data_IF_247981010728
#
_entry.id   IF_247981010728
#
_cell.length_a   1.000
_cell.length_b   1.000
_cell.length_c   1.000
_cell.angle_alpha   90.00
_cell.angle_beta   90.00
_cell.angle_gamma   90.00
#
_symmetry.space_group_name_H-M   'P 1'
#
loop_
_entity.id
_entity.type
_entity.pdbx_description
1 polymer ?
#
# COMPACT_ATOMS: atom_id res chain seq x y z
N UNK A 1 5.91 4.37 0.24
CA UNK A 1 5.11 5.60 0.84
C UNK A 1 3.46 5.24 0.75
N UNK A 2 2.42 5.62 1.65
CA UNK A 2 1.18 5.56 1.52
C UNK A 2 0.58 7.22 1.17
N UNK A 3 -0.52 7.05 0.36
CA UNK A 3 -1.36 8.41 0.16
C UNK A 3 -2.86 7.99 0.31
N UNK A 4 -3.47 8.70 1.05
CA UNK A 4 -4.75 8.92 1.32
C UNK A 4 -5.24 10.60 0.35
N UNK A 5 -6.34 10.59 -0.28
CA UNK A 5 -7.05 12.31 -0.56
C UNK A 5 -6.76 12.99 -1.75
N UNK A 6 -6.99 13.90 -1.37
CA UNK A 6 -8.08 14.84 -2.93
C UNK A 6 -6.97 15.50 -3.35
N UNK A 7 -5.27 15.19 -3.32
CA UNK A 7 -4.35 15.80 -4.19
C UNK A 7 -4.94 15.89 -5.76
N UNK A 8 -4.54 17.45 -5.81
CA UNK A 8 -4.66 18.14 -7.47
C UNK A 8 -3.61 17.21 -8.09
N UNK A 9 -3.51 17.49 -9.62
CA UNK A 9 -2.61 16.66 -10.32
C UNK A 9 -1.18 17.11 -10.44
N UNK A 10 -1.10 18.55 -10.08
CA UNK A 10 0.37 19.41 -9.78
C UNK A 10 0.93 18.87 -8.54
N UNK A 11 -0.20 19.02 -6.92
CA UNK A 11 0.53 18.18 -5.66
C UNK A 11 0.92 16.61 -5.82
N UNK A 12 0.26 15.91 -6.90
CA UNK A 12 0.58 14.29 -7.06
C UNK A 12 1.85 14.12 -8.03
N UNK A 13 2.06 15.44 -8.69
CA UNK A 13 2.91 15.12 -9.34
C UNK A 13 4.26 15.54 -9.15
N UNK A 14 4.15 16.58 -7.92
CA UNK A 14 5.25 17.44 -6.83
C UNK A 14 5.74 16.37 -5.56
N UNK A 15 4.66 15.34 -5.22
CA UNK A 15 4.87 14.49 -4.75
C UNK A 15 5.87 13.18 -5.26
N UNK A 16 5.41 12.66 -6.58
CA UNK A 16 5.98 11.91 -7.41
C UNK A 16 7.57 12.50 -7.57
N UNK A 17 7.79 13.38 -8.18
CA UNK A 17 9.21 13.86 -8.04
C UNK A 17 9.98 14.02 -6.62
N UNK A 18 9.23 14.58 -5.49
CA UNK A 18 10.13 13.95 -4.40
C UNK A 18 10.22 12.69 -3.67
N UNK A 19 9.48 11.94 -4.14
CA UNK A 19 9.36 10.39 -3.85
C UNK A 19 10.93 9.82 -4.39
N UNK A 20 10.41 9.84 -5.83
CA UNK A 20 11.68 10.07 -6.97
C UNK A 20 13.30 9.91 -6.37
N UNK A 21 13.00 11.45 -6.07
CA UNK A 21 14.10 11.82 -5.81
C UNK A 21 14.98 11.75 -3.83
N UNK A 22 14.14 11.15 -3.48
CA UNK A 22 14.06 10.25 -1.91
C UNK A 22 14.76 9.01 -2.29
N UNK A 23 14.56 8.76 -3.59
CA UNK A 23 14.93 6.79 -4.30
C UNK A 23 13.85 6.00 -3.63
N UNK A 24 12.46 6.16 -3.40
CA UNK A 24 11.81 5.09 -2.75
C UNK A 24 11.24 4.61 -3.85
N UNK A 25 10.92 3.09 -4.09
CA UNK A 25 10.83 2.01 -5.08
C UNK A 25 9.27 2.31 -5.86
N UNK A 26 8.25 2.44 -4.56
CA UNK A 26 6.61 3.13 -5.21
C UNK A 26 5.90 3.62 -3.77
N UNK A 27 4.87 4.65 -4.44
CA UNK A 27 3.68 4.71 -3.54
C UNK A 27 2.44 4.28 -4.12
N UNK A 28 2.35 3.99 -2.66
CA UNK A 28 0.65 3.34 -2.11
C UNK A 28 -0.15 4.57 -2.68
N UNK A 29 -1.26 4.29 -3.58
CA UNK A 29 -2.45 5.24 -3.64
C UNK A 29 -3.66 4.29 -3.40
N UNK A 30 -4.12 4.81 -2.15
CA UNK A 30 -4.86 4.10 -1.02
C UNK A 30 -6.37 4.44 -2.13
N UNK A 31 -7.22 3.04 -2.26
CA UNK A 31 -8.93 3.55 -2.94
C UNK A 31 -9.73 4.32 -1.80
N UNK A 32 -10.63 5.04 -2.26
CA UNK A 32 -11.47 5.57 -1.31
C UNK A 32 -12.83 5.72 -2.49
N UNK A 33 -13.74 5.21 -1.99
CA UNK A 33 -15.17 5.53 -2.68
C UNK A 33 -15.95 6.57 -3.54
N UNK A 34 -15.50 7.86 -2.77
CA UNK A 34 -15.85 9.00 -2.81
C UNK A 34 -15.03 9.93 -3.33
N UNK A 35 -13.62 9.59 -3.85
CA UNK A 35 -12.68 10.49 -4.38
C UNK A 35 -12.05 9.46 -5.54
N UNK A 36 -11.73 11.12 -6.15
CA UNK A 36 -11.12 10.62 -8.08
C UNK A 36 -10.22 9.61 -8.51
N UNK A 37 -10.55 8.45 -9.13
CA UNK A 37 -9.85 7.48 -9.59
C UNK A 37 -8.09 7.74 -9.41
N UNK A 38 -7.13 7.26 -8.60
CA UNK A 38 -5.69 7.51 -8.72
C UNK A 38 -5.43 6.82 -10.26
N UNK A 39 -6.05 5.99 -10.95
CA UNK A 39 -5.09 5.65 -11.68
C UNK A 39 -4.99 6.20 -13.10
N UNK A 40 -6.37 6.69 -13.25
CA UNK A 40 -6.83 8.20 -14.23
C UNK A 40 -5.77 9.33 -14.07
N UNK A 41 -5.66 9.32 -12.79
CA UNK A 41 -4.79 10.88 -12.42
C UNK A 41 -3.30 10.56 -12.82
N UNK A 42 -3.24 9.50 -12.65
CA UNK A 42 -1.17 8.86 -12.36
C UNK A 42 -0.94 8.70 -14.07
N UNK A 43 -1.87 8.47 -14.83
CA UNK A 43 -2.04 8.18 -16.26
C UNK A 43 -1.32 9.78 -16.99
N UNK A 44 -1.87 10.98 -16.22
CA UNK A 44 -1.59 12.39 -16.71
C UNK A 44 -0.25 12.74 -15.87
N UNK A 45 0.24 12.24 -15.13
CA UNK A 45 1.44 12.53 -14.44
C UNK A 45 2.41 11.96 -14.78
N UNK A 46 2.51 10.24 -15.17
CA UNK A 46 3.51 9.49 -14.98
C UNK A 46 4.99 10.32 -15.81
N UNK A 47 6.07 10.62 -15.37
CA UNK A 47 6.96 10.73 -16.14
C UNK A 47 7.77 9.46 -16.70
N UNK A 48 8.06 9.51 -17.68
CA UNK A 48 9.13 8.38 -18.08
C UNK A 48 10.54 8.56 -17.79
N UNK A 49 10.97 9.48 -17.43
CA UNK A 49 12.20 9.37 -17.17
C UNK A 49 12.54 9.42 -15.37
N UNK A 50 11.53 8.79 -14.38
CA UNK A 50 11.25 8.10 -13.30
C UNK A 50 11.26 6.61 -13.44
N UNK A 51 11.74 6.32 -12.25
CA UNK A 51 11.62 4.68 -11.97
C UNK A 51 10.51 4.49 -10.19
N UNK A 52 9.91 5.96 -10.47
CA UNK A 52 9.13 5.57 -8.99
C UNK A 52 7.70 4.40 -10.14
N UNK A 53 7.14 3.51 -9.07
CA UNK A 53 6.32 2.90 -9.12
C UNK A 53 4.71 3.13 -8.83
N UNK A 54 3.74 2.58 -9.43
CA UNK A 54 2.51 3.59 -8.43
C UNK A 54 2.18 2.19 -8.53
N UNK A 55 1.56 2.17 -6.74
CA UNK A 55 0.95 0.80 -6.38
C UNK A 55 -0.64 1.41 -6.43
N UNK A 56 -1.53 0.68 -6.68
CA UNK A 56 -3.16 1.53 -6.46
C UNK A 56 -3.61 -0.27 -5.75
N UNK A 57 -4.27 0.28 -4.70
CA UNK A 57 -5.07 0.24 -3.78
C UNK A 57 -6.08 -0.49 -4.73
N UNK A 58 -6.52 -1.96 -5.02
CA UNK A 58 -7.95 -2.61 -5.68
C UNK A 58 -8.92 -3.14 -5.02
N UNK A 59 -9.78 -2.43 -4.79
CA UNK A 59 -11.01 -3.49 -4.60
C UNK A 59 -12.23 -3.91 -5.25
N UNK A 60 -11.76 -5.57 -4.91
CA UNK A 60 -12.22 -6.82 -5.96
C UNK A 60 -13.93 -6.21 -6.08
N UNK A 61 -14.21 -5.42 -5.52
CA UNK A 61 -16.36 -5.66 -5.15
C UNK A 61 -16.34 -3.95 -6.05
N UNK A 62 -15.22 -3.06 -6.56
CA UNK A 62 -15.70 -2.00 -7.04
C UNK A 62 -15.27 -2.05 -8.60
N UNK A 63 -14.29 -2.93 -9.06
CA UNK A 63 -13.82 -3.02 -10.13
C UNK A 63 -14.02 -4.39 -10.74
N UNK A 64 -14.33 -4.86 -11.96
CA UNK A 64 -14.38 -6.41 -12.75
C UNK A 64 -13.13 -6.77 -12.74
N UNK A 65 -12.37 -7.89 -12.98
CA UNK A 65 -11.13 -8.44 -13.04
C UNK A 65 -10.79 -7.50 -15.19
N UNK A 66 -11.66 -8.31 -15.81
CA UNK A 66 -11.46 -7.13 -17.17
C UNK A 66 -11.36 -6.04 -17.32
N UNK A 67 -12.06 -5.22 -16.74
CA UNK A 67 -11.81 -4.19 -16.86
C UNK A 67 -10.29 -3.58 -16.33
N UNK A 68 -9.93 -3.88 -15.07
CA UNK A 68 -8.72 -3.75 -14.47
C UNK A 68 -7.81 -4.12 -15.20
N UNK A 69 -7.56 -5.54 -15.95
CA UNK A 69 -6.81 -6.05 -16.76
C UNK A 69 -6.78 -5.18 -18.06
N UNK A 70 -8.05 -4.27 -18.48
CA UNK A 70 -7.80 -3.40 -19.51
C UNK A 70 -7.35 -1.97 -19.25
N UNK A 71 -7.06 -2.00 -17.94
CA UNK A 71 -6.32 -0.39 -17.52
C UNK A 71 -5.11 -0.93 -16.99
N UNK A 72 -4.44 -1.63 -17.00
CA UNK A 72 -3.53 -2.35 -16.66
C UNK A 72 -2.43 -2.09 -18.17
N UNK A 73 -3.34 -3.08 -19.34
CA UNK A 73 -2.55 -3.34 -20.63
C UNK A 73 -2.65 -1.35 -20.98
N UNK A 74 -3.36 -0.87 -20.80
CA UNK A 74 -3.21 0.92 -21.05
C UNK A 74 -2.35 1.59 -20.53
N UNK A 75 -2.18 1.25 -19.44
CA UNK A 75 -0.91 1.83 -18.60
C UNK A 75 0.74 1.00 -18.78
N UNK A 76 0.91 0.18 -19.85
CA UNK A 76 1.94 -0.89 -20.05
C UNK A 76 2.17 -0.16 -21.24
N UNK A 77 0.67 0.60 -22.31
CA UNK A 77 1.28 1.18 -23.20
C UNK A 77 1.55 2.85 -22.77
N UNK A 78 1.68 3.39 -21.88
CA UNK A 78 2.46 4.36 -21.29
C UNK A 78 3.61 4.47 -20.99
N UNK A 79 3.94 3.44 -20.31
CA UNK A 79 5.40 3.49 -19.54
C UNK A 79 5.29 1.83 -18.68
N UNK A 80 5.96 1.17 -19.49
CA UNK A 80 6.07 -0.58 -18.93
C UNK A 80 6.52 -0.62 -17.54
N UNK A 81 5.74 -1.68 -16.87
CA UNK A 81 6.26 -2.09 -15.35
C UNK A 81 5.91 -0.86 -14.19
N UNK A 82 4.98 -0.11 -14.67
CA UNK A 82 5.33 1.46 -13.61
C UNK A 82 4.09 0.90 -12.54
N UNK A 83 2.82 0.01 -12.74
CA UNK A 83 2.06 -0.17 -11.48
C UNK A 83 2.75 -1.77 -11.10
N UNK A 84 1.95 -1.12 -9.74
CA UNK A 84 1.74 -2.67 -8.77
C UNK A 84 0.22 -2.56 -8.36
N UNK A 85 -0.49 -3.84 -8.22
CA UNK A 85 -1.57 -4.10 -7.79
C UNK A 85 -1.59 -4.27 -6.65
N UNK A 86 -2.21 -3.79 -5.53
CA UNK A 86 -2.61 -3.31 -4.34
C UNK A 86 -3.75 -4.93 -4.20
N UNK A 87 -4.08 -5.67 -3.80
CA UNK A 87 -5.43 -6.52 -4.03
C UNK A 87 -6.00 -6.95 -2.27
N UNK A 88 -6.69 -6.26 -2.33
CA UNK A 88 -7.85 -6.24 -0.70
C UNK A 88 -9.33 -6.15 -1.00
N UNK A 89 -9.84 -7.60 0.17
CA UNK A 89 -10.87 -7.32 0.08
C UNK A 89 -11.70 -6.16 0.82
N UNK A 90 -11.24 -5.38 1.27
CA UNK A 90 -11.59 -4.00 2.01
C UNK A 90 -12.01 -4.02 3.01
N UNK A 91 -12.10 -2.56 3.64
CA UNK A 91 -12.43 -2.23 5.10
C UNK A 91 -13.76 -1.67 4.79
N UNK A 92 -15.24 -2.21 4.73
CA UNK A 92 -16.37 -1.56 5.20
C UNK A 92 -16.69 -1.23 6.60
N UNK A 93 -15.90 -0.31 7.02
CA UNK A 93 -16.33 0.42 8.33
C UNK A 93 -17.78 1.16 8.08
N UNK A 94 -19.43 0.91 8.57
CA UNK A 94 -20.10 1.25 8.54
C UNK A 94 -19.94 2.99 8.73
N UNK A 95 -19.45 3.46 9.24
CA UNK A 95 -18.69 5.01 10.03
C UNK A 95 -18.42 5.63 8.47
N UNK A 96 -17.15 4.93 7.72
CA UNK A 96 -16.28 5.88 6.91
C UNK A 96 -17.21 5.39 5.26
N UNK A 97 -18.06 4.04 5.04
CA UNK A 97 -18.45 3.97 4.25
C UNK A 97 -19.63 3.65 3.97
N UNK A 98 -20.95 4.45 3.90
CA UNK A 98 -22.07 3.75 3.88
C UNK A 98 -22.17 2.96 3.11
N UNK A 99 -23.32 1.64 3.39
CA UNK A 99 -23.43 0.84 2.16
C UNK A 99 -23.90 0.84 0.58
N UNK A 100 -24.51 2.60 1.03
CA UNK A 100 -25.14 3.09 -0.43
C UNK A 100 -24.50 3.33 -1.09
N UNK A 101 -23.27 4.05 -0.58
CA UNK A 101 -22.14 4.46 -1.61
C UNK A 101 -21.25 2.85 -1.80
N UNK A 102 -20.89 2.26 -1.53
CA UNK A 102 -20.27 1.10 -2.17
C UNK A 102 -21.43 0.54 -3.39
N UNK A 103 -22.56 0.52 -3.31
CA UNK A 103 -23.96 0.34 -3.68
C UNK A 103 -23.75 1.21 -4.99
N UNK A 104 -23.62 2.41 -4.96
CA UNK A 104 -23.99 3.31 -6.08
C UNK A 104 -22.64 3.03 -7.20
N UNK A 105 -21.51 2.56 -6.75
CA UNK A 105 -20.29 2.22 -7.10
C UNK A 105 -20.16 1.38 -7.60
N UNK A 106 -21.03 0.51 -7.70
CA UNK A 106 -21.42 -1.16 -8.02
C UNK A 106 -20.62 -2.31 -7.02
N UNK A 107 -20.04 -1.73 -6.00
CA UNK A 107 -19.94 -2.79 -4.39
C UNK A 107 -21.53 -3.29 -4.14
N UNK A 108 -21.40 -4.37 -3.86
CA UNK A 108 -22.69 -4.78 -3.08
C UNK A 108 -22.06 -6.12 -1.94
N UNK A 109 -21.27 -6.55 -1.69
CA UNK A 109 -20.94 -7.33 -0.70
C UNK A 109 -20.79 -6.95 0.76
N UNK A 110 -21.55 -7.45 1.71
CA UNK A 110 -21.74 -6.65 2.95
C UNK A 110 -20.76 -7.42 3.81
N UNK A 111 -20.83 -8.76 3.97
CA UNK A 111 -20.12 -9.42 4.60
C UNK A 111 -18.33 -9.81 4.18
N UNK A 112 -17.66 -9.70 5.76
CA UNK A 112 -16.10 -9.58 5.23
C UNK A 112 -15.36 -10.67 4.66
N UNK A 113 -16.53 -11.77 5.01
CA UNK A 113 -16.13 -13.19 4.44
C UNK A 113 -16.02 -13.26 2.81
N UNK A 114 -17.89 -13.13 2.31
CA UNK A 114 -18.04 -12.85 1.44
C UNK A 114 -17.03 -12.23 0.36
N UNK A 115 -16.90 -11.22 0.94
CA UNK A 115 -15.57 -10.04 -0.05
C UNK A 115 -14.11 -11.12 -0.18
N UNK A 116 -13.68 -11.61 1.23
CA UNK A 116 -12.85 -12.37 0.74
C UNK A 116 -13.01 -13.48 -0.04
N UNK A 117 -13.96 -14.06 -0.39
CA UNK A 117 -14.22 -15.28 -1.47
C UNK A 117 -14.21 -14.98 -2.58
N UNK A 118 -14.81 -13.64 -2.86
CA UNK A 118 -15.22 -12.82 -3.98
C UNK A 118 -13.89 -12.49 -4.46
N UNK A 119 -12.82 -12.09 -3.93
CA UNK A 119 -11.44 -12.06 -4.22
C UNK A 119 -10.84 -12.92 -4.47
N UNK A 120 -10.61 -14.27 -3.86
CA UNK A 120 -10.13 -15.35 -4.64
C UNK A 120 -10.90 -15.49 -6.09
N UNK A 121 -12.03 -15.46 -6.50
CA UNK A 121 -12.71 -16.02 -7.84
C UNK A 121 -12.32 -14.85 -9.32
N UNK A 122 -12.01 -13.70 -8.18
CA UNK A 122 -11.68 -12.26 -8.80
C UNK A 122 -10.13 -12.43 -9.29
N UNK A 123 -9.23 -12.84 -8.28
CA UNK A 123 -7.95 -13.36 -8.74
C UNK A 123 -7.79 -14.12 -10.05
N UNK A 124 -8.79 -15.36 -9.13
CA UNK A 124 -8.38 -16.82 -10.54
C UNK A 124 -8.52 -16.35 -12.15
N UNK A 125 -9.88 -15.26 -11.58
CA UNK A 125 -10.28 -14.83 -13.28
C UNK A 125 -8.99 -13.83 -13.86
N UNK A 126 -8.69 -12.82 -12.85
CA UNK A 126 -7.55 -11.79 -13.29
C UNK A 126 -6.75 -12.61 -14.38
N UNK A 127 -5.96 -13.57 -13.95
CA UNK A 127 -4.68 -14.01 -13.93
C UNK A 127 -5.07 -14.77 -15.09
N UNK A 128 -6.52 -15.43 -15.04
CA UNK A 128 -6.53 -16.35 -16.41
C UNK A 128 -6.94 -15.64 -18.41
N UNK A 129 -7.22 -14.33 -17.55
CA UNK A 129 -7.72 -13.51 -19.04
C UNK A 129 -6.47 -13.80 -20.16
N UNK A 130 -6.72 -14.41 -20.80
CA UNK A 130 -6.19 -15.01 -22.28
C UNK A 130 -5.67 -13.84 -23.10
N UNK A 131 -5.94 -12.73 -23.07
CA UNK A 131 -5.61 -11.31 -24.00
C UNK A 131 -4.64 -10.17 -22.90
N UNK A 132 -4.68 -10.67 -21.60
CA UNK A 132 -3.81 -9.83 -20.75
C UNK A 132 -2.72 -10.27 -20.42
N UNK A 133 -1.70 -9.81 -21.15
CA UNK A 133 -0.57 -10.23 -21.80
C UNK A 133 0.63 -9.56 -20.26
N UNK A 134 0.51 -8.36 -20.17
CA UNK A 134 1.20 -7.42 -19.25
C UNK A 134 0.51 -7.56 -17.88
N UNK A 135 1.01 -8.79 -17.13
CA UNK A 135 0.58 -8.73 -15.64
C UNK A 135 1.17 -8.09 -14.92
N UNK A 136 0.84 -6.83 -13.98
CA UNK A 136 1.66 -6.35 -13.03
C UNK A 136 1.80 -7.28 -11.87
N UNK A 137 2.89 -6.62 -11.17
CA UNK A 137 3.43 -7.26 -9.61
C UNK A 137 2.21 -7.03 -8.65
N UNK A 138 1.94 -8.08 -7.92
CA UNK A 138 0.51 -8.25 -7.51
C UNK A 138 0.96 -8.26 -5.98
N UNK A 139 0.46 -6.86 -5.00
CA UNK A 139 0.23 -7.37 -3.85
C UNK A 139 -0.89 -7.93 -3.05
N UNK A 140 -0.71 -8.93 -2.07
CA UNK A 140 -2.32 -9.26 -1.44
C UNK A 140 -2.02 -8.84 -0.18
N UNK A 141 -3.04 -8.07 0.26
CA UNK A 141 -3.20 -7.46 1.51
C UNK A 141 -4.23 -8.04 2.45
N UNK A 142 -4.01 -8.23 3.91
CA UNK A 142 -4.77 -9.05 4.69
C UNK A 142 -4.14 -9.75 5.49
N UNK A 143 -5.20 -10.66 7.03
CA UNK A 143 -4.75 -11.55 7.56
C UNK A 143 -5.78 -12.73 7.88
N UNK A 144 -6.44 -12.65 6.92
CA UNK A 144 -7.31 -13.53 7.05
C UNK A 144 -6.83 -15.30 6.49
N UNK A 145 -6.84 -16.28 7.02
CA UNK A 145 -6.44 -17.46 6.47
C UNK A 145 -6.64 -17.54 4.85
N UNK A 146 -7.79 -17.64 4.36
CA UNK A 146 -8.17 -17.28 3.18
C UNK A 146 -7.16 -16.08 2.12
N UNK A 147 -7.14 -14.88 2.73
CA UNK A 147 -6.27 -14.16 2.61
C UNK A 147 -4.53 -14.21 2.15
N UNK A 148 -4.57 -15.14 3.48
CA UNK A 148 -3.04 -15.76 3.17
C UNK A 148 -2.96 -16.81 2.05
N UNK A 149 -4.14 -17.73 1.24
CA UNK A 149 -3.83 -18.82 0.79
C UNK A 149 -3.59 -18.24 -0.54
N UNK A 150 -4.56 -16.82 -0.57
CA UNK A 150 -4.95 -16.18 -2.38
C UNK A 150 -3.18 -14.96 -2.66
N UNK A 151 -2.84 -14.89 -1.52
CA UNK A 151 -1.20 -14.64 -1.43
C UNK A 151 -0.27 -15.60 -1.62
N UNK A 152 -0.18 -16.58 -1.29
CA UNK A 152 0.63 -17.61 -1.56
C UNK A 152 -0.13 -17.99 -3.31
N UNK A 153 -1.34 -18.42 -3.57
CA UNK A 153 -1.29 -18.57 -4.98
C UNK A 153 -1.19 -17.62 -5.97
N UNK A 154 -1.57 -16.49 -5.78
CA UNK A 154 -1.54 -15.61 -6.47
C UNK A 154 -0.66 -14.58 -6.62
N UNK A 155 -0.40 -14.07 -5.49
CA UNK A 155 0.72 -12.55 -5.34
C UNK A 155 2.07 -12.87 -5.24
N UNK A 156 2.49 -11.65 -5.31
CA UNK A 156 4.12 -11.86 -5.58
C UNK A 156 4.65 -11.25 -3.97
N UNK A 157 3.92 -10.23 -3.41
CA UNK A 157 4.25 -9.62 -1.91
C UNK A 157 2.72 -10.45 -1.08
N UNK A 158 3.04 -10.39 -0.18
CA UNK A 158 1.77 -10.44 0.64
C UNK A 158 1.82 -9.04 1.48
N UNK A 159 1.08 -8.24 2.15
CA UNK A 159 1.21 -6.80 2.82
C UNK A 159 -0.07 -7.10 4.13
N UNK A 160 1.05 -6.73 5.17
CA UNK A 160 -0.01 -6.99 6.89
C UNK A 160 0.81 -5.90 7.10
N UNK A 161 -0.19 -5.26 8.15
CA UNK A 161 -0.25 -4.49 9.55
C UNK A 161 1.52 -5.22 10.08
N UNK A 162 2.98 -4.43 10.61
CA UNK A 162 3.58 -4.62 11.27
C UNK A 162 3.60 -5.68 12.09
N UNK A 163 2.72 -4.94 13.11
CA UNK A 163 1.96 -6.19 14.29
C UNK A 163 1.66 -7.56 14.15
N UNK A 164 1.19 -8.08 12.67
CA UNK A 164 1.14 -9.26 12.42
C UNK A 164 2.19 -9.98 12.54
N UNK A 165 3.01 -9.32 11.70
CA UNK A 165 4.20 -10.08 11.74
C UNK A 165 5.01 -10.36 12.75
N UNK A 166 5.24 -9.53 13.87
CA UNK A 166 5.39 -9.86 14.89
C UNK A 166 4.87 -10.71 15.67
N UNK A 167 3.39 -10.58 15.57
CA UNK A 167 2.34 -11.71 16.44
C UNK A 167 2.41 -12.73 15.49
N UNK A 168 3.78 -13.03 14.88
CA UNK A 168 4.16 -14.68 14.12
C UNK A 168 3.13 -14.87 13.10
N UNK A 169 2.73 -14.22 12.11
CA UNK A 169 1.55 -14.31 10.77
C UNK A 169 2.80 -14.87 9.96
N UNK A 170 2.76 -16.37 9.54
CA UNK A 170 3.35 -16.76 8.46
C UNK A 170 2.59 -16.75 7.31
N UNK A 171 3.70 -16.23 6.50
CA UNK A 171 3.31 -16.43 4.96
C UNK A 171 4.30 -17.20 4.49
N UNK A 172 3.99 -18.04 3.42
CA UNK A 172 4.95 -18.91 2.90
C UNK A 172 6.66 -18.29 2.09
N UNK A 173 6.50 -18.40 1.43
CA UNK A 173 7.97 -18.18 0.66
C UNK A 173 8.16 -16.68 -0.44
N UNK A 174 6.67 -15.93 -0.01
CA UNK A 174 6.35 -14.55 -0.66
C UNK A 174 7.35 -13.50 0.26
N UNK A 175 7.89 -12.36 -1.07
CA UNK A 175 8.12 -11.28 0.13
C UNK A 175 6.85 -10.61 0.49
N UNK A 176 7.86 -10.59 2.06
CA UNK A 176 6.34 -9.78 3.08
C UNK A 176 7.09 -8.36 2.96
N UNK A 177 5.74 -7.52 2.57
CA UNK A 177 5.22 -6.23 2.74
C UNK A 177 5.32 -5.85 4.34
N UNK A 178 5.69 -5.17 5.05
CA UNK A 178 5.18 -4.45 6.61
C UNK A 178 4.74 -3.25 5.99
N UNK A 179 3.15 -3.02 6.66
CA UNK A 179 3.09 -1.33 6.73
C UNK A 179 2.97 -1.17 8.05
N UNK A 180 4.07 0.69 7.79
CA UNK A 180 4.85 0.80 8.82
C UNK A 180 4.33 2.58 9.54
N UNK A 181 3.75 2.79 9.93
CA UNK A 181 3.56 3.73 10.98
C UNK A 181 5.02 4.21 11.54
N UNK A 182 5.30 5.66 10.97
CA UNK A 182 6.35 6.19 11.51
C UNK A 182 6.41 7.31 12.26
N UNK A 183 7.52 7.53 13.53
CA UNK A 183 7.13 8.85 13.99
C UNK A 183 8.85 8.72 14.42
N UNK A 184 9.16 10.24 13.93
CA UNK A 184 11.07 10.54 14.49
C UNK A 184 10.79 11.67 15.12
N UNK A 185 11.88 11.99 15.63
CA UNK A 185 11.61 13.05 16.67
C UNK A 185 13.26 13.28 16.76
N UNK A 186 13.82 14.39 17.35
CA UNK A 186 15.15 15.13 17.34
C UNK A 186 15.84 14.11 18.88
N UNK A 187 14.69 13.93 19.99
CA UNK A 187 15.26 12.78 21.06
C UNK A 187 13.98 11.70 20.80
N UNK A 188 14.52 10.59 21.34
CA UNK A 188 13.69 9.28 21.91
C UNK A 188 12.64 9.67 22.71
N UNK A 189 12.91 10.45 23.91
CA UNK A 189 12.15 11.03 24.62
C UNK A 189 10.40 11.45 24.03
N UNK A 190 10.85 12.61 23.33
CA UNK A 190 10.01 13.54 22.43
C UNK A 190 9.16 12.20 21.62
N UNK A 191 9.52 11.59 20.86
CA UNK A 191 9.67 10.62 19.78
C UNK A 191 8.11 9.46 20.72
N UNK A 192 8.97 9.29 22.11
CA UNK A 192 7.87 8.65 22.73
C UNK A 192 6.58 8.96 23.13
N UNK A 193 7.21 10.47 23.52
CA UNK A 193 5.97 11.19 24.17
C UNK A 193 4.67 11.37 23.13
N UNK A 194 5.02 11.26 21.61
CA UNK A 194 3.96 11.25 20.57
C UNK A 194 3.44 10.19 19.85
N UNK A 195 4.11 8.90 20.24
CA UNK A 195 4.24 7.51 20.08
C UNK A 195 2.39 7.21 21.36
N UNK A 196 3.08 7.46 22.89
CA UNK A 196 2.18 7.24 23.84
C UNK A 196 0.81 8.35 23.46
N UNK A 197 0.56 8.99 22.89
CA UNK A 197 -0.40 9.97 22.28
C UNK A 197 -1.38 9.40 21.72
N UNK A 198 -0.93 8.29 20.61
CA UNK A 198 -1.75 7.63 19.91
C UNK A 198 -3.04 7.07 20.55
N UNK A 199 -3.88 7.18 19.90
CA UNK A 199 -5.41 6.83 20.24
C UNK A 199 -5.46 5.38 19.94
N UNK A 200 -5.53 5.46 18.52
CA UNK A 200 -5.47 4.56 17.66
C UNK A 200 -4.39 3.13 17.90
N UNK A 201 -5.23 2.17 18.52
CA UNK A 201 -4.14 1.13 19.60
C UNK A 201 -4.03 0.06 18.10
N UNK A 202 -4.49 -0.56 17.04
CA UNK A 202 -3.89 -1.04 16.00
C UNK A 202 -2.94 -0.62 15.14
N UNK A 203 -3.06 1.15 15.27
CA UNK A 203 -1.81 1.78 13.99
C UNK A 203 -0.62 1.38 15.47
N UNK A 204 -0.54 2.31 16.68
CA UNK A 204 0.34 2.05 17.79
C UNK A 204 0.95 1.18 18.03
N UNK A 205 0.59 -0.29 18.02
CA UNK A 205 1.56 -1.74 18.07
C UNK A 205 2.05 -1.64 16.81
N UNK A 206 1.64 -1.32 15.43
CA UNK A 206 2.72 -1.59 14.34
C UNK A 206 3.53 -0.03 14.12
N UNK A 207 3.58 0.85 15.09
CA UNK A 207 4.17 2.01 14.93
C UNK A 207 5.77 1.72 15.32
N UNK A 208 6.73 2.25 14.35
CA UNK A 208 7.93 2.18 14.47
C UNK A 208 8.41 3.88 14.95
N UNK A 209 8.50 4.06 16.54
CA UNK A 209 9.49 5.56 16.70
C UNK A 209 10.58 5.80 17.49
N UNK A 210 11.35 6.74 17.30
CA UNK A 210 12.43 6.98 18.20
C UNK A 210 12.95 8.31 16.76
N UNK A 211 14.13 8.36 17.43
CA UNK A 211 15.12 9.23 16.47
C UNK A 211 15.61 8.88 15.18
N UNK A 212 16.27 9.76 14.48
CA UNK A 212 16.14 9.16 13.01
C UNK A 212 17.26 7.57 12.67
N UNK A 213 18.24 8.03 13.71
CA UNK A 213 18.98 6.52 13.77
C UNK A 213 18.67 5.19 14.61
N UNK A 214 17.62 5.67 15.27
CA UNK A 214 16.64 4.55 16.15
C UNK A 214 15.71 3.81 15.07
N UNK A 215 15.14 4.73 14.34
CA UNK A 215 13.71 4.23 13.03
C UNK A 215 14.59 3.72 12.55
N UNK A 216 15.92 4.20 11.77
CA UNK A 216 16.91 3.27 10.79
C UNK A 216 17.37 1.94 11.32
N UNK A 217 17.95 1.72 12.33
CA UNK A 217 17.95 0.57 13.12
C UNK A 217 16.86 -0.29 13.07
N UNK A 218 16.03 -0.25 13.40
CA UNK A 218 14.64 -0.92 13.44
C UNK A 218 14.18 -1.45 12.44
N UNK A 219 14.04 -0.41 11.31
CA UNK A 219 14.01 -1.01 9.93
C UNK A 219 15.21 -2.08 9.34
N UNK A 220 16.07 -1.80 9.65
CA UNK A 220 17.17 -2.90 9.21
C UNK A 220 16.97 -4.03 10.04
N UNK A 221 16.31 -4.14 11.48
CA UNK A 221 16.13 -5.29 11.91
C UNK A 221 15.09 -6.25 11.50
N UNK A 222 13.99 -5.91 10.91
CA UNK A 222 12.76 -5.98 9.94
C UNK A 222 13.15 -7.25 9.09
N UNK A 223 14.44 -7.23 8.71
CA UNK A 223 15.29 -8.52 8.17
C UNK A 223 14.91 -9.58 8.60
N UNK A 224 15.38 -9.31 10.17
CA UNK A 224 15.56 -10.65 11.04
C UNK A 224 14.28 -11.45 11.13
N UNK A 225 13.26 -10.80 11.00
CA UNK A 225 11.57 -11.88 10.83
C UNK A 225 11.25 -11.92 9.23
N UNK A 226 12.16 -11.93 8.67
CA UNK A 226 11.83 -11.77 6.95
C UNK A 226 11.00 -10.90 6.32
N UNK A 227 10.66 -10.17 6.81
CA UNK A 227 10.07 -8.64 6.02
C UNK A 227 11.09 -7.95 4.98
N UNK A 228 10.81 -7.80 3.81
CA UNK A 228 11.23 -7.75 2.63
C UNK A 228 11.64 -5.93 2.20
N UNK A 229 10.10 -6.14 2.64
CA UNK A 229 9.74 -4.53 2.32
C UNK A 229 8.78 -3.53 2.96
N UNK A 230 9.04 -2.33 2.89
CA UNK A 230 8.23 -1.54 4.32
C UNK A 230 7.50 -0.55 3.65
N UNK A 231 6.22 -0.55 3.72
CA UNK A 231 5.37 0.78 3.72
C UNK A 231 5.44 2.06 4.25
N UNK A 232 5.91 2.79 4.56
CA UNK A 232 6.50 3.70 5.56
C UNK A 232 5.31 4.92 5.05
N UNK A 233 4.42 5.48 6.50
CA UNK A 233 3.20 6.42 6.23
C UNK A 233 3.89 7.24 7.86
N UNK A 234 3.61 8.24 7.36
CA UNK A 234 3.17 9.36 8.87
C UNK A 234 1.62 9.30 9.13
N UNK A 235 1.52 9.37 10.46
CA UNK A 235 -0.11 9.67 10.58
C UNK A 235 -0.25 11.52 11.11
N UNK A 236 0.50 12.18 10.81
CA UNK A 236 0.78 13.44 11.06
C UNK A 236 0.91 14.42 10.08
N UNK A 237 0.55 15.22 9.51
CA UNK A 237 0.97 16.49 8.43
C UNK A 237 2.42 16.92 8.85
N UNK A 238 3.26 17.07 7.73
CA UNK A 238 4.89 17.72 8.52
C UNK A 238 5.65 16.36 8.70
N UNK A 239 5.27 15.13 9.27
CA UNK A 239 6.30 14.28 9.62
C UNK A 239 6.81 13.49 8.06
N UNK A 240 6.18 13.91 7.06
CA UNK A 240 6.79 13.05 5.91
C UNK A 240 7.67 13.51 5.26
N UNK A 241 8.23 15.16 5.98
CA UNK A 241 10.07 15.52 5.05
C UNK A 241 10.86 14.93 6.05
N UNK A 242 10.77 14.39 7.45
CA UNK A 242 11.43 13.19 8.05
C UNK A 242 12.00 12.08 7.70
N UNK A 243 10.99 11.66 7.61
CA UNK A 243 10.61 10.14 6.48
C UNK A 243 11.43 10.13 5.81
N UNK A 244 11.19 10.91 4.68
CA UNK A 244 12.07 11.18 3.62
C UNK A 244 13.40 11.67 3.79
N UNK A 245 14.19 12.11 4.60
CA UNK A 245 15.49 12.58 5.04
C UNK A 245 16.09 11.79 5.46
N UNK A 246 15.39 10.47 6.26
CA UNK A 246 15.69 9.33 6.71
C UNK A 246 16.00 8.05 5.36
N UNK A 247 14.66 8.02 4.54
CA UNK A 247 14.72 7.05 3.59
C UNK A 247 16.63 7.60 2.96
N UNK A 248 16.60 8.83 2.83
CA UNK A 248 17.61 9.35 1.68
C UNK A 248 18.93 8.79 2.34
N UNK A 249 19.27 9.24 3.95
CA UNK A 249 19.76 8.44 4.62
C UNK A 249 20.18 6.98 4.51
N UNK A 250 19.34 6.10 4.48
CA UNK A 250 19.37 4.66 4.60
C UNK A 250 20.19 3.97 3.31
N UNK A 251 19.44 5.10 1.79
CA UNK A 251 20.05 4.34 0.40
C UNK A 251 21.36 4.70 0.36
N UNK A 252 21.75 5.44 1.30
CA UNK A 252 23.43 6.33 0.67
C UNK A 252 24.47 5.46 1.68
N UNK A 253 23.39 4.68 2.87
CA UNK A 253 24.70 3.84 3.67
C UNK A 253 25.11 4.67 4.76
N UNK A 254 24.69 5.91 5.04
CA UNK A 254 24.91 6.69 5.87
C UNK A 254 24.63 6.60 7.38
#
# INVERSE_FOLDING_TARGET
>A
MQRHGNDSLPELKSLSNKLESCGYESVLLVYHSLLPDYMIRVANIINPDHNLKYMFAIRTYAISPEYCAMMCEAFHLIDPNRIILNIAAGDLKPEETSVEDVVKIGGFLKDYSDRVEYTSEWLEKFLNLKYFKNKPELVVSGTSSKTIDNSERYGDIHLAMLSSYRDGLEVGTKRKMASCPVIIRDTHEEAKAVFDSQENRMTKISMIYGTEDEVIEKIKRLGDIGITDCLLNSDRAGEDDRIHKMVKKMLKGE
#
